data_IF_608102291560
#
_entry.id   IF_608102291560
#
_cell.length_a   1.000
_cell.length_b   1.000
_cell.length_c   1.000
_cell.angle_alpha   90.00
_cell.angle_beta   90.00
_cell.angle_gamma   90.00
#
_symmetry.space_group_name_H-M   'P 1'
#
loop_
_entity.id
_entity.type
_entity.pdbx_description
1 polymer ?
#
# COMPACT_ATOMS: atom_id res chain seq x y z
N UNK A 1 -16.33 -7.80 -43.85
CA UNK A 1 -16.62 -6.83 -42.49
C UNK A 1 -16.00 -8.13 -41.67
N UNK A 2 -14.85 -7.38 -40.92
CA UNK A 2 -14.60 -8.12 -39.69
C UNK A 2 -14.53 -7.37 -38.74
N UNK A 3 -15.52 -7.36 -37.46
CA UNK A 3 -15.72 -6.93 -36.22
C UNK A 3 -14.70 -6.66 -35.50
N UNK A 4 -14.00 -5.40 -35.44
CA UNK A 4 -13.48 -5.31 -34.16
C UNK A 4 -13.79 -5.81 -33.28
N UNK A 5 -13.63 -6.65 -32.68
CA UNK A 5 -14.14 -7.28 -31.18
C UNK A 5 -13.15 -6.30 -30.08
N UNK A 6 -13.26 -4.93 -29.46
CA UNK A 6 -13.03 -4.33 -28.62
C UNK A 6 -11.96 -5.27 -27.25
N UNK A 7 -11.23 -5.30 -26.82
CA UNK A 7 -10.51 -6.07 -25.91
C UNK A 7 -11.39 -5.81 -25.04
N UNK A 8 -12.15 -6.57 -24.00
CA UNK A 8 -12.47 -5.97 -22.49
C UNK A 8 -11.53 -5.85 -21.77
N UNK A 9 -11.38 -4.91 -21.12
CA UNK A 9 -10.01 -4.35 -20.41
C UNK A 9 -10.51 -4.91 -19.08
N UNK A 10 -9.71 -6.34 -18.51
CA UNK A 10 -9.89 -6.97 -17.31
C UNK A 10 -9.46 -5.97 -16.56
N UNK A 11 -10.43 -5.67 -15.65
CA UNK A 11 -9.85 -5.00 -14.13
C UNK A 11 -9.66 -5.53 -13.14
N UNK A 12 -8.50 -5.10 -12.05
CA UNK A 12 -8.09 -5.90 -10.86
C UNK A 12 -9.17 -5.80 -10.04
N UNK A 13 -9.49 -6.66 -9.38
CA UNK A 13 -10.68 -6.73 -8.06
C UNK A 13 -9.94 -7.33 -6.74
N UNK A 14 -10.71 -6.55 -5.78
CA UNK A 14 -10.41 -6.88 -4.25
C UNK A 14 -10.08 -7.96 -4.05
N UNK A 15 -11.47 -9.10 -4.55
CA UNK A 15 -11.00 -10.65 -5.02
C UNK A 15 -9.32 -11.26 -5.53
N UNK A 16 -9.20 -10.63 -6.42
CA UNK A 16 -7.83 -10.99 -7.32
C UNK A 16 -6.62 -10.35 -6.26
N UNK A 17 -6.64 -9.18 -5.61
CA UNK A 17 -5.81 -8.67 -4.47
C UNK A 17 -5.58 -9.71 -3.40
N UNK A 18 -7.17 -10.20 -2.93
CA UNK A 18 -7.03 -11.27 -1.85
C UNK A 18 -6.40 -12.87 -2.05
N UNK A 19 -6.31 -12.70 -3.11
CA UNK A 19 -5.72 -14.29 -3.72
C UNK A 19 -4.37 -13.95 -3.80
N UNK A 20 -3.83 -13.24 -4.10
CA UNK A 20 -2.02 -12.42 -3.72
C UNK A 20 -2.14 -12.20 -2.43
N UNK A 21 -2.62 -11.79 -1.52
CA UNK A 21 -2.59 -11.92 0.26
C UNK A 21 -2.47 -12.83 0.79
N UNK A 22 -3.31 -14.25 0.12
CA UNK A 22 -3.70 -15.55 0.32
C UNK A 22 -2.14 -16.43 0.38
N UNK A 23 -1.65 -15.83 -1.04
CA UNK A 23 -0.01 -16.66 -1.28
C UNK A 23 0.80 -16.47 -0.17
N UNK A 24 0.98 -15.11 0.92
CA UNK A 24 1.82 -14.66 1.50
C UNK A 24 2.35 -16.16 2.48
N UNK A 25 3.73 -15.98 2.31
CA UNK A 25 3.70 -17.22 3.38
C UNK A 25 5.26 -16.99 4.72
N UNK A 26 5.03 -15.41 4.83
CA UNK A 26 5.83 -14.76 5.58
C UNK A 26 5.19 -14.29 7.07
N UNK A 27 5.97 -14.75 8.05
CA UNK A 27 5.36 -14.07 9.44
C UNK A 27 5.82 -12.93 9.60
N UNK A 28 4.99 -12.61 10.54
CA UNK A 28 4.76 -11.14 11.52
C UNK A 28 5.87 -11.16 12.22
N UNK A 29 6.83 -10.62 12.40
CA UNK A 29 8.11 -9.69 13.47
C UNK A 29 7.23 -8.59 14.08
N UNK A 30 7.95 -8.43 14.85
CA UNK A 30 7.90 -6.50 15.76
C UNK A 30 8.29 -5.41 14.65
N UNK A 31 9.10 -5.66 13.73
CA UNK A 31 9.54 -4.73 12.66
C UNK A 31 10.09 -5.58 11.84
N UNK A 32 10.04 -5.22 10.41
CA UNK A 32 10.27 -5.80 9.20
C UNK A 32 11.35 -4.40 8.31
N UNK A 33 12.07 -5.03 7.70
CA UNK A 33 12.08 -3.84 6.80
C UNK A 33 11.84 -4.14 5.11
N UNK A 34 10.17 -3.54 4.84
CA UNK A 34 9.59 -4.14 3.69
C UNK A 34 9.69 -3.55 2.13
N UNK A 35 11.28 -2.02 2.14
CA UNK A 35 11.89 -1.61 1.43
C UNK A 35 12.63 -1.36 1.67
N UNK A 36 13.91 -0.63 0.76
CA UNK A 36 15.03 -0.38 1.04
C UNK A 36 14.76 1.26 2.38
N UNK A 37 15.25 1.15 3.15
CA UNK A 37 14.93 2.16 4.87
C UNK A 37 13.53 2.47 4.68
N UNK A 38 12.75 1.47 4.80
CA UNK A 38 11.46 1.79 4.75
C UNK A 38 10.97 0.43 5.89
N UNK A 39 10.41 0.53 7.43
CA UNK A 39 10.73 -0.61 7.86
C UNK A 39 8.68 -0.44 8.26
N UNK A 40 8.22 -1.78 8.27
CA UNK A 40 6.72 -1.82 9.23
C UNK A 40 6.88 -2.30 10.40
N UNK A 41 6.34 -1.70 11.73
CA UNK A 41 6.15 -2.29 12.67
C UNK A 41 4.59 -2.32 12.96
N UNK A 42 4.53 -3.32 14.63
CA UNK A 42 3.18 -3.89 15.27
C UNK A 42 3.44 -2.29 16.66
N UNK A 43 2.16 -2.58 17.49
CA UNK A 43 2.15 -2.04 18.49
C UNK A 43 3.56 -1.78 19.66
N UNK A 44 4.39 -3.07 19.31
CA UNK A 44 5.56 -3.06 20.25
C UNK A 44 6.71 -1.65 20.02
N UNK A 45 6.56 -1.52 18.78
CA UNK A 45 7.89 -0.66 18.46
C UNK A 45 6.96 0.95 18.84
N UNK A 46 5.72 1.33 19.04
CA UNK A 46 5.41 2.01 18.90
C UNK A 46 5.70 3.18 19.92
N UNK A 47 5.89 4.33 19.82
CA UNK A 47 5.96 5.24 21.16
C UNK A 47 4.99 5.60 21.65
N UNK A 48 3.78 5.94 20.82
CA UNK A 48 2.39 6.29 21.56
C UNK A 48 1.88 5.34 21.24
N UNK A 49 1.35 4.10 22.46
CA UNK A 49 0.53 2.83 22.06
C UNK A 49 -0.95 3.19 22.34
N UNK A 50 -1.35 4.14 23.24
CA UNK A 50 -2.69 4.86 23.90
C UNK A 50 -3.62 5.36 22.56
N UNK A 51 -2.67 6.34 21.85
CA UNK A 51 -3.20 6.88 20.57
C UNK A 51 -3.24 5.84 19.56
N UNK A 52 -2.84 5.02 19.55
CA UNK A 52 -2.53 4.12 18.32
C UNK A 52 -3.79 3.04 18.34
N UNK A 53 -4.30 2.55 19.54
CA UNK A 53 -5.48 2.21 20.19
C UNK A 53 -6.80 2.99 19.87
N UNK A 54 -6.88 4.25 19.47
CA UNK A 54 -7.81 5.32 19.20
C UNK A 54 -8.15 4.98 17.50
N UNK A 55 -7.03 4.82 17.13
CA UNK A 55 -7.77 4.63 15.79
C UNK A 55 -7.89 3.23 15.49
N UNK A 56 -9.36 3.24 14.57
CA UNK A 56 -9.88 1.91 14.69
C UNK A 56 -9.27 1.40 12.75
N UNK A 57 -9.68 0.20 12.90
CA UNK A 57 -9.42 -0.60 11.35
C UNK A 57 -10.52 -0.72 10.83
N UNK A 58 -11.32 0.54 11.32
CA UNK A 58 -13.15 -0.09 10.63
C UNK A 58 -13.24 0.57 9.24
N UNK A 59 -13.92 -0.53 9.04
CA UNK A 59 -14.47 0.20 7.31
C UNK A 59 -14.77 1.30 6.78
N UNK A 60 -15.32 2.14 7.93
CA UNK A 60 -15.29 3.39 7.84
C UNK A 60 -14.72 4.27 7.45
N UNK A 61 -13.45 4.13 7.70
CA UNK A 61 -12.07 5.05 8.14
C UNK A 61 -11.74 5.44 6.51
N UNK A 62 -11.47 6.56 6.21
CA UNK A 62 -11.53 7.08 4.99
C UNK A 62 -9.80 6.90 5.22
N UNK A 63 -9.04 6.34 5.13
CA UNK A 63 -7.77 6.18 5.22
C UNK A 63 -6.86 6.88 3.62
N UNK A 64 -7.70 7.03 2.65
CA UNK A 64 -6.89 7.27 1.42
C UNK A 64 -6.35 9.15 1.74
N UNK A 65 -6.72 9.52 2.53
CA UNK A 65 -6.68 10.80 2.66
C UNK A 65 -5.54 11.10 2.95
N UNK A 66 -5.39 10.02 3.28
CA UNK A 66 -3.48 10.15 4.12
C UNK A 66 -2.64 9.63 2.69
N UNK A 67 -3.14 9.02 1.85
CA UNK A 67 -2.07 8.24 1.21
C UNK A 67 -0.99 9.12 0.56
N UNK A 68 -1.45 10.87 0.15
CA UNK A 68 -0.64 11.77 -0.53
C UNK A 68 0.16 12.25 0.72
N UNK A 69 -0.45 12.15 2.10
CA UNK A 69 0.14 13.42 2.82
C UNK A 69 1.66 11.97 3.70
N UNK A 70 1.27 11.15 3.77
CA UNK A 70 2.00 9.79 3.93
C UNK A 70 3.49 9.40 3.46
N UNK A 71 2.86 9.29 2.25
CA UNK A 71 3.98 9.27 0.65
C UNK A 71 4.98 10.28 0.86
N UNK A 72 4.20 11.17 0.56
CA UNK A 72 5.24 12.64 0.36
C UNK A 72 6.17 12.54 2.01
N UNK A 73 5.84 12.63 3.46
CA UNK A 73 6.16 12.18 4.60
C UNK A 73 7.43 11.10 3.99
N UNK A 74 7.16 10.21 3.80
CA UNK A 74 8.26 8.81 3.49
C UNK A 74 9.45 9.19 2.72
N UNK A 75 8.89 10.07 1.21
CA UNK A 75 10.12 9.94 -0.23
C UNK A 75 10.67 11.41 0.52
N UNK A 76 10.13 11.97 1.61
CA UNK A 76 10.93 13.46 2.06
C UNK A 76 12.12 13.02 3.14
N UNK A 77 11.70 12.29 4.19
CA UNK A 77 12.44 11.28 5.03
C UNK A 77 13.84 10.54 4.54
N UNK A 78 13.59 10.10 3.53
CA UNK A 78 14.90 9.19 2.68
C UNK A 78 15.33 9.87 1.97
N UNK A 79 15.28 11.31 1.03
CA UNK A 79 16.00 11.74 0.55
C UNK A 79 17.22 12.14 1.74
N UNK A 80 16.91 12.18 2.89
CA UNK A 80 18.33 12.20 3.63
C UNK A 80 18.71 10.93 3.64
N UNK A 81 20.62 10.67 3.57
CA UNK A 81 21.74 9.78 3.48
C UNK A 81 21.31 8.92 4.35
N UNK A 82 21.01 9.27 6.33
CA UNK A 82 21.05 8.07 7.05
C UNK A 82 19.11 8.20 7.34
N UNK A 83 18.35 8.71 6.20
CA UNK A 83 16.72 8.71 6.56
C UNK A 83 16.12 7.48 6.47
N UNK A 84 15.48 7.32 7.56
CA UNK A 84 14.77 5.80 7.74
C UNK A 84 13.34 6.17 8.28
N UNK A 85 12.32 5.36 7.89
CA UNK A 85 11.17 5.43 7.84
C UNK A 85 10.33 4.29 8.45
N UNK A 86 9.85 4.61 10.00
CA UNK A 86 8.83 3.17 10.27
C UNK A 86 7.31 3.78 10.19
N UNK A 87 6.70 3.04 9.67
CA UNK A 87 5.39 2.93 9.70
C UNK A 87 4.86 1.81 10.63
N UNK A 88 4.36 1.90 11.52
CA UNK A 88 3.44 0.86 12.42
C UNK A 88 1.47 1.21 12.73
N UNK A 89 1.33 -0.02 12.63
CA UNK A 89 0.08 0.20 13.14
C UNK A 89 -0.41 -0.52 14.27
N UNK A 90 -1.58 -1.59 14.51
CA UNK A 90 -1.25 -2.10 15.76
C UNK A 90 -0.98 -3.79 15.60
N UNK A 91 -1.19 -4.10 14.77
CA UNK A 91 -0.84 -5.31 13.96
C UNK A 91 0.77 -5.38 13.48
N UNK A 92 0.79 -3.74 12.36
CA UNK A 92 1.36 -3.71 11.29
C UNK A 92 0.97 -4.73 10.08
N UNK A 93 -0.30 -4.56 9.64
CA UNK A 93 -0.97 -5.62 8.59
C UNK A 93 -1.61 -4.91 7.93
N UNK A 94 -2.31 -3.96 8.10
CA UNK A 94 -3.57 -3.40 7.02
C UNK A 94 -3.25 -2.04 6.67
N UNK A 95 -3.18 -1.00 8.11
CA UNK A 95 -3.23 0.49 7.92
C UNK A 95 -1.38 1.15 7.73
N UNK A 96 -0.76 0.55 7.99
CA UNK A 96 0.77 0.56 8.03
C UNK A 96 0.91 0.14 6.50
N UNK A 97 0.40 -1.38 6.40
CA UNK A 97 0.92 -1.71 4.64
C UNK A 97 0.23 -0.90 3.87
N UNK A 98 -1.02 -0.64 4.26
CA UNK A 98 -1.92 0.34 3.09
C UNK A 98 -0.97 1.71 2.34
N UNK A 99 -0.67 2.51 3.68
CA UNK A 99 -0.12 3.54 3.53
C UNK A 99 1.75 3.23 2.69
N UNK A 100 2.13 2.18 3.07
CA UNK A 100 3.67 1.58 2.19
C UNK A 100 2.76 1.38 1.06
N UNK A 101 1.99 0.55 1.13
CA UNK A 101 1.61 0.69 -0.73
C UNK A 101 1.15 2.09 -1.20
N UNK A 102 0.76 2.62 -0.93
CA UNK A 102 0.62 4.26 -1.55
C UNK A 102 1.43 4.23 -1.71
N UNK A 103 2.81 4.47 -0.97
CA UNK A 103 4.15 5.36 -1.32
C UNK A 103 4.67 4.63 -2.34
N UNK A 104 4.83 3.39 -2.39
CA UNK A 104 5.53 1.96 -3.67
C UNK A 104 4.29 2.65 -4.73
N UNK A 105 3.48 2.95 -4.89
CA UNK A 105 2.54 3.01 -6.07
C UNK A 105 2.82 4.75 -6.50
N UNK A 106 2.80 5.53 -5.59
CA UNK A 106 3.25 6.98 -6.03
C UNK A 106 4.31 7.25 -6.78
N UNK A 107 5.21 7.23 -5.46
CA UNK A 107 6.86 7.48 -5.62
C UNK A 107 7.66 6.11 -6.23
N UNK A 108 7.51 5.10 -6.27
CA UNK A 108 8.10 4.31 -6.58
C UNK A 108 7.31 3.93 -8.11
N UNK A 109 6.26 4.25 -8.73
CA UNK A 109 5.47 3.31 -9.67
C UNK A 109 4.99 2.45 -10.09
N UNK A 110 5.17 1.80 -9.17
CA UNK A 110 4.84 0.32 -9.05
C UNK A 110 3.21 0.20 -9.23
N UNK A 111 2.68 -0.64 -10.01
CA UNK A 111 1.06 -0.92 -10.22
C UNK A 111 1.08 -2.05 -8.77
N UNK A 112 -0.60 -1.72 -8.49
CA UNK A 112 -0.75 -2.12 -7.09
C UNK A 112 -0.91 -3.58 -6.89
N UNK A 113 -0.62 -4.28 -7.96
CA UNK A 113 -0.30 -6.06 -8.04
C UNK A 113 0.93 -6.70 -7.60
N UNK A 114 1.82 -5.39 -8.53
CA UNK A 114 3.32 -5.63 -8.43
C UNK A 114 3.60 -5.06 -6.86
N UNK A 115 3.41 -3.85 -6.41
CA UNK A 115 3.40 -3.58 -5.29
C UNK A 115 3.41 -4.45 -3.64
N UNK A 116 1.59 -5.13 -4.01
CA UNK A 116 1.82 -6.01 -3.32
C UNK A 116 2.70 -7.38 -3.23
N UNK A 117 2.67 -8.05 -4.12
CA UNK A 117 3.64 -8.84 -4.39
C UNK A 117 5.42 -8.97 -3.79
N UNK A 118 5.75 -7.37 -4.29
CA UNK A 118 7.05 -7.15 -3.50
C UNK A 118 6.89 -7.36 -2.17
N UNK A 119 5.45 -6.85 -1.49
CA UNK A 119 5.34 -6.27 0.02
C UNK A 119 5.42 -7.28 0.64
N UNK A 120 4.30 -8.70 0.36
CA UNK A 120 4.13 -10.27 0.80
C UNK A 120 5.70 -10.98 0.92
N UNK A 121 6.52 -10.62 0.42
CA UNK A 121 7.54 -11.04 0.04
C UNK A 121 8.62 -10.56 1.35
N UNK A 122 8.20 -9.80 2.13
CA UNK A 122 8.95 -9.18 3.26
C UNK A 122 8.30 -9.31 4.17
N UNK A 123 7.18 -9.35 4.22
CA UNK A 123 6.33 -9.17 5.46
C UNK A 123 4.76 -9.76 5.47
N UNK A 124 4.19 -10.56 6.45
CA UNK A 124 3.05 -10.91 6.56
C UNK A 124 2.31 -9.55 6.19
N UNK A 125 1.05 -9.36 5.52
CA UNK A 125 0.38 -7.95 5.53
C UNK A 125 -1.12 -8.78 4.99
N UNK A 126 -2.38 -7.64 5.74
CA UNK A 126 -3.49 -7.93 5.24
C UNK A 126 -4.67 -6.90 5.29
N UNK A 127 -4.24 -5.87 4.32
CA UNK A 127 -5.24 -4.39 4.08
C UNK A 127 -6.92 -5.05 4.57
N UNK A 128 -7.38 -4.54 4.70
CA UNK A 128 -8.82 -4.93 5.06
C UNK A 128 -10.02 -4.53 3.77
N UNK A 129 -10.79 -5.16 3.40
CA UNK A 129 -11.47 -4.66 2.16
C UNK A 129 -11.94 -3.65 1.54
N UNK A 130 -12.27 -2.52 2.24
CA UNK A 130 -12.34 -1.09 1.92
C UNK A 130 -10.89 -0.91 1.35
N UNK A 131 -9.68 -0.70 2.53
CA UNK A 131 -8.65 -0.61 1.74
C UNK A 131 -7.91 -0.69 0.75
N UNK A 132 -8.07 -2.02 0.40
CA UNK A 132 -8.07 -2.80 -1.08
C UNK A 132 -8.94 -2.21 -1.89
N UNK A 133 -10.11 -1.34 -1.89
CA UNK A 133 -10.62 -0.83 -2.96
C UNK A 133 -10.09 0.47 -2.95
N UNK A 134 -9.64 1.11 -1.73
CA UNK A 134 -9.07 2.68 -2.08
C UNK A 134 -7.40 2.48 -2.73
N UNK A 135 -6.63 1.58 -2.51
CA UNK A 135 -5.97 1.40 -3.31
C UNK A 135 -6.25 1.12 -4.77
N UNK A 136 -7.37 0.19 -5.02
CA UNK A 136 -7.59 -0.03 -6.36
C UNK A 136 -8.34 1.55 -7.07
N UNK A 137 -8.68 2.41 -6.16
CA UNK A 137 -9.00 3.74 -7.14
C UNK A 137 -7.96 4.60 -7.01
N UNK A 138 -6.70 4.35 -5.89
CA UNK A 138 -5.53 5.20 -6.41
C UNK A 138 -4.87 4.58 -7.84
N UNK A 139 -4.89 3.12 -7.96
CA UNK A 139 -4.34 3.14 -9.43
C UNK A 139 -4.94 2.70 -10.49
N UNK A 140 -6.10 3.30 -10.65
CA UNK A 140 -7.15 3.66 -11.53
C UNK A 140 -6.62 4.95 -11.89
N UNK A 141 -6.54 5.85 -10.86
CA UNK A 141 -6.12 7.75 -10.92
C UNK A 141 -5.01 7.43 -11.62
N UNK A 142 -3.43 6.85 -11.19
CA UNK A 142 -2.27 6.61 -11.25
C UNK A 142 -2.26 6.54 -12.84
N UNK A 143 -3.02 5.43 -13.17
CA UNK A 143 -2.57 4.66 -14.39
C UNK A 143 -3.24 5.78 -15.57
N UNK A 144 -4.41 6.53 -15.40
CA UNK A 144 -5.57 7.62 -16.06
C UNK A 144 -4.26 8.71 -16.05
N UNK A 145 -3.63 9.14 -15.38
CA UNK A 145 -2.59 10.39 -14.98
C UNK A 145 -1.14 10.19 -16.13
N UNK A 146 -0.87 8.71 -15.91
CA UNK A 146 0.20 8.15 -16.76
C UNK A 146 -0.19 8.32 -17.86
N UNK A 147 -0.95 8.15 -18.42
CA UNK A 147 -1.55 7.64 -19.54
C UNK A 147 -1.87 9.23 -20.52
N UNK A 148 -2.21 10.07 -19.74
CA UNK A 148 -3.16 11.62 -19.90
C UNK A 148 -1.55 12.44 -20.27
N UNK A 149 -0.52 12.27 -19.45
CA UNK A 149 1.32 12.27 -19.68
C UNK A 149 2.10 12.39 -20.70
N UNK A 150 1.60 11.00 -21.22
CA UNK A 150 1.99 10.60 -22.42
C UNK A 150 1.56 10.93 -23.61
N UNK A 151 0.58 11.47 -23.62
CA UNK A 151 0.06 11.98 -25.22
C UNK A 151 -0.05 13.24 -25.00
N UNK A 152 0.62 14.36 -23.80
CA UNK A 152 0.95 15.37 -24.32
C UNK A 152 2.57 15.46 -24.39
#
# INVERSE_FOLDING_TARGET
MSALKGKRKEYLTVKDLQKVLDSCKMHLSQIDEVWPKIYIGNVAVAQNKTALLKLDDSTHFDLDVYFKPAADFIHKALKSPDGKVLVHCIMGMSRSSTLVLAYLMIYQHLPLKQALQKLIQKRAIYPNRNFLALLLDLDLQLTKKRKTCQIL
#
